data_IF_707771570894
#
_entry.id   IF_707771570894
#
_cell.length_a   1.000
_cell.length_b   1.000
_cell.length_c   1.000
_cell.angle_alpha   90.00
_cell.angle_beta   90.00
_cell.angle_gamma   90.00
#
_symmetry.space_group_name_H-M   'P 1'
#
loop_
_entity.id
_entity.type
_entity.pdbx_description
1 polymer ?
#
# COMPACT_ATOMS: atom_id res chain seq x y z
N UNK A 1 2.39 -13.12 -4.66
CA UNK A 1 4.75 -12.76 -4.96
C UNK A 1 5.29 -12.85 -3.56
N UNK A 2 4.75 -11.85 -2.39
CA UNK A 2 5.45 -12.14 -0.90
C UNK A 2 4.98 -13.33 -0.34
N UNK A 3 3.98 -13.64 -0.62
CA UNK A 3 3.10 -14.70 0.40
C UNK A 3 2.81 -14.15 1.55
N UNK A 4 1.75 -12.85 1.67
CA UNK A 4 1.16 -12.88 2.25
C UNK A 4 -0.23 -12.47 1.76
N UNK A 5 -1.28 -13.43 2.79
CA UNK A 5 -2.87 -13.29 2.29
C UNK A 5 -3.24 -12.09 2.33
N UNK A 6 -3.95 -11.60 1.19
CA UNK A 6 -4.43 -10.58 0.62
C UNK A 6 -6.02 -10.85 0.54
N UNK A 7 -7.20 -9.79 0.86
CA UNK A 7 -8.38 -9.62 0.53
C UNK A 7 -9.09 -8.09 0.56
N UNK A 8 -9.78 -8.74 -0.65
CA UNK A 8 -10.60 -7.48 -1.18
C UNK A 8 -11.90 -7.01 -0.74
N UNK A 9 -11.88 -6.00 0.30
CA UNK A 9 -13.37 -5.54 0.40
C UNK A 9 -14.10 -4.28 -0.23
N UNK A 10 -15.36 -4.09 0.06
CA UNK A 10 -15.52 -2.69 -0.55
C UNK A 10 -16.71 -2.48 0.65
N UNK A 11 -15.99 -0.73 0.69
CA UNK A 11 -16.97 0.07 1.40
C UNK A 11 -16.61 1.24 0.69
N UNK A 12 -17.72 2.08 1.81
CA UNK A 12 -17.65 4.11 1.14
C UNK A 12 -17.58 4.48 2.63
N UNK A 13 -16.40 4.80 2.79
CA UNK A 13 -16.59 6.00 4.28
C UNK A 13 -17.51 6.86 4.01
N UNK A 14 -18.09 7.74 2.73
CA UNK A 14 -19.09 9.08 2.62
C UNK A 14 -20.40 8.02 2.20
N UNK A 15 -20.82 6.70 2.18
CA UNK A 15 -22.07 6.35 1.82
C UNK A 15 -22.13 5.27 2.47
N UNK A 16 -21.23 4.77 2.95
CA UNK A 16 -22.01 3.35 4.64
C UNK A 16 -20.48 3.31 5.18
N UNK A 17 -21.01 4.55 5.88
CA UNK A 17 -19.33 4.55 7.09
C UNK A 17 -19.62 3.16 8.39
N UNK A 18 -20.89 2.88 8.48
CA UNK A 18 -21.04 2.19 9.47
C UNK A 18 -20.41 0.69 8.98
N UNK A 19 -20.81 0.44 7.62
CA UNK A 19 -20.05 -0.53 7.38
C UNK A 19 -18.61 -0.65 7.28
N UNK A 20 -18.01 0.40 6.80
CA UNK A 20 -16.54 0.38 6.94
C UNK A 20 -16.06 0.04 8.69
N UNK A 21 -16.30 0.54 9.16
CA UNK A 21 -16.56 0.69 11.02
C UNK A 21 -16.32 -0.79 10.80
N UNK A 22 -17.64 -1.51 10.65
CA UNK A 22 -17.60 -2.60 10.94
C UNK A 22 -16.65 -3.66 10.45
N UNK A 23 -15.99 -3.32 9.09
CA UNK A 23 -15.13 -4.25 8.61
C UNK A 23 -13.73 -3.77 9.59
N UNK A 24 -13.20 -2.70 9.66
CA UNK A 24 -12.38 -2.69 10.68
C UNK A 24 -12.42 -2.88 11.75
N UNK A 25 -13.30 -3.66 12.73
CA UNK A 25 -13.49 -3.91 13.80
C UNK A 25 -13.66 -5.40 14.07
N UNK A 26 -13.93 -6.60 12.49
CA UNK A 26 -13.62 -7.30 11.70
C UNK A 26 -12.21 -8.16 12.33
N UNK A 27 -11.42 -7.29 11.25
CA UNK A 27 -10.29 -7.67 11.32
C UNK A 27 -9.39 -7.21 12.56
N UNK A 28 -10.19 -6.10 13.55
CA UNK A 28 -8.75 -5.70 14.32
C UNK A 28 -9.10 -7.31 15.90
N UNK A 29 -10.57 -7.71 15.24
CA UNK A 29 -10.78 -9.02 16.53
C UNK A 29 -10.12 -9.80 15.91
N UNK A 30 -9.69 -10.38 14.73
CA UNK A 30 -9.46 -11.76 14.49
C UNK A 30 -7.99 -11.89 15.07
N UNK A 31 -7.20 -11.32 15.94
CA UNK A 31 -5.93 -11.37 16.35
C UNK A 31 -4.76 -11.75 15.46
N UNK A 32 -5.14 -11.14 13.86
CA UNK A 32 -4.12 -11.49 13.02
C UNK A 32 -3.06 -10.19 12.45
N UNK A 33 -2.04 -9.93 12.74
CA UNK A 33 -1.58 -8.60 12.25
C UNK A 33 -1.97 -8.32 10.97
N UNK A 34 -2.21 -7.21 10.75
CA UNK A 34 -3.06 -6.66 9.52
C UNK A 34 -2.54 -5.23 9.33
N UNK A 35 -2.49 -5.28 7.88
CA UNK A 35 -2.29 -3.95 7.44
C UNK A 35 -3.32 -3.07 6.47
N UNK A 36 -4.21 -2.66 6.44
CA UNK A 36 -4.78 -1.78 5.35
C UNK A 36 -4.67 -0.99 4.38
N UNK A 37 -4.87 -1.71 2.85
CA UNK A 37 -4.65 -0.90 1.96
C UNK A 37 -6.05 -0.09 1.22
N UNK A 38 -6.10 1.44 1.73
CA UNK A 38 -7.51 2.37 1.59
C UNK A 38 -7.37 2.57 0.08
N UNK A 39 -8.03 2.49 -1.12
CA UNK A 39 -7.98 2.66 -2.35
C UNK A 39 -9.57 3.22 -2.46
N UNK A 40 -9.40 4.57 -2.82
CA UNK A 40 -10.40 5.71 -2.89
C UNK A 40 -9.91 6.82 -3.77
N UNK A 41 -10.44 7.06 -4.88
CA UNK A 41 -10.51 7.98 -5.52
C UNK A 41 -10.70 9.39 -5.31
N UNK A 42 -10.89 10.06 -6.37
CA UNK A 42 -11.23 11.68 -5.85
C UNK A 42 -10.79 12.30 -4.60
N UNK A 43 -11.60 12.58 -3.46
CA UNK A 43 -11.64 12.76 -2.10
C UNK A 43 -11.24 12.08 -1.26
N UNK A 44 -10.56 11.08 -0.67
CA UNK A 44 -10.07 9.92 -0.33
C UNK A 44 -10.73 10.12 0.92
N UNK A 45 -11.41 9.94 1.59
CA UNK A 45 -12.66 9.85 3.08
C UNK A 45 -12.35 8.62 3.08
N UNK A 46 -11.76 7.65 2.50
CA UNK A 46 -11.48 6.13 3.17
C UNK A 46 -10.62 5.91 3.91
N UNK A 47 -9.42 6.38 3.26
CA UNK A 47 -8.20 6.06 4.02
C UNK A 47 -8.28 7.19 5.48
N UNK A 48 -8.23 8.30 6.03
CA UNK A 48 -8.63 9.22 6.84
C UNK A 48 -9.47 8.58 8.00
N UNK A 49 -10.47 8.12 7.69
CA UNK A 49 -12.13 7.51 8.12
C UNK A 49 -11.41 6.07 8.88
N UNK A 50 -10.24 5.18 7.98
CA UNK A 50 -9.85 3.94 8.50
C UNK A 50 -8.52 4.59 9.60
N UNK A 51 -7.70 5.12 9.25
CA UNK A 51 -6.68 6.06 9.91
C UNK A 51 -7.08 6.18 10.95
N UNK A 52 -8.45 6.80 11.50
CA UNK A 52 -9.02 7.40 13.04
C UNK A 52 -9.24 6.41 13.33
N UNK A 53 -9.83 5.53 13.43
CA UNK A 53 -10.84 4.61 13.69
C UNK A 53 -10.26 2.98 13.88
N UNK A 54 -8.55 3.17 13.67
CA UNK A 54 -7.96 1.34 13.57
C UNK A 54 -6.58 2.10 13.93
N UNK A 55 -5.98 1.08 14.97
CA UNK A 55 -4.60 1.28 15.90
C UNK A 55 -3.28 0.56 14.46
N UNK A 56 -3.77 -0.61 13.88
CA UNK A 56 -3.51 -1.17 12.53
C UNK A 56 -2.94 -0.17 11.70
N UNK A 57 -1.57 -0.25 10.67
CA UNK A 57 -1.18 0.74 9.99
C UNK A 57 -2.02 0.78 8.65
N UNK A 58 -2.51 1.78 7.85
CA UNK A 58 -3.10 2.43 7.25
C UNK A 58 -2.16 2.99 6.07
N UNK A 59 -2.55 2.57 4.81
CA UNK A 59 -1.95 2.89 3.32
C UNK A 59 -2.86 3.59 2.63
N UNK A 60 -2.66 4.55 2.42
CA UNK A 60 -3.66 4.96 1.25
C UNK A 60 -2.89 4.69 -0.03
N UNK A 61 -3.83 4.20 -1.28
CA UNK A 61 -3.32 3.76 -2.84
C UNK A 61 -4.37 4.32 -3.53
N UNK A 62 -4.70 5.42 -3.99
CA UNK A 62 -5.40 6.06 -4.56
C UNK A 62 -5.71 5.94 -6.34
N UNK A 63 -6.47 5.16 -6.73
CA UNK A 63 -6.06 4.95 -7.88
C UNK A 63 -6.09 6.43 -8.73
N UNK A 64 -5.13 6.72 -8.95
CA UNK A 64 -4.79 8.16 -9.72
C UNK A 64 -4.95 8.23 -10.99
N UNK A 65 -5.71 8.97 -11.74
CA UNK A 65 -6.04 9.24 -13.11
C UNK A 65 -5.24 10.62 -13.75
N UNK A 66 -4.90 10.54 -14.92
CA UNK A 66 -4.82 12.13 -15.66
C UNK A 66 -4.85 12.65 -15.23
N UNK A 67 -5.89 14.33 -15.61
CA UNK A 67 -5.27 15.19 -15.09
C UNK A 67 -6.21 15.80 -14.16
N UNK A 68 -6.84 14.55 -13.13
CA UNK A 68 -7.31 14.77 -11.51
C UNK A 68 -6.26 14.83 -10.78
N UNK A 69 -5.24 13.74 -10.94
CA UNK A 69 -4.45 13.10 -10.07
C UNK A 69 -3.76 14.46 -8.82
N UNK A 70 -3.15 15.25 -9.83
CA UNK A 70 -2.45 16.41 -9.22
C UNK A 70 -3.13 17.05 -7.72
N UNK A 71 -4.59 17.02 -8.06
CA UNK A 71 -5.23 17.69 -6.79
C UNK A 71 -6.08 16.60 -6.06
N UNK A 72 -6.22 15.74 -6.79
CA UNK A 72 -7.21 14.08 -5.93
C UNK A 72 -5.98 13.95 -4.85
N UNK A 73 -4.84 13.52 -5.16
CA UNK A 73 -3.09 13.15 -4.36
C UNK A 73 -3.44 13.93 -2.63
N UNK A 74 -3.74 14.95 -3.11
CA UNK A 74 -3.84 16.57 -1.56
C UNK A 74 -5.05 15.74 -0.59
N UNK A 75 -5.91 14.65 -0.60
CA UNK A 75 -6.71 14.10 -0.08
C UNK A 75 -6.52 13.02 0.85
N UNK A 76 -5.29 12.30 0.63
CA UNK A 76 -4.56 11.72 1.11
C UNK A 76 -3.10 11.96 1.69
N UNK A 77 -2.75 13.12 1.22
CA UNK A 77 -1.33 13.66 1.86
C UNK A 77 -1.52 14.64 2.75
N UNK A 78 -2.86 15.43 2.97
CA UNK A 78 -3.15 16.49 3.70
C UNK A 78 -4.19 16.15 4.79
N UNK A 79 -4.05 15.50 5.66
CA UNK A 79 -4.93 14.91 7.05
C UNK A 79 -4.79 15.42 8.25
N UNK A 80 -5.58 15.66 9.00
CA UNK A 80 -5.34 16.50 10.12
C UNK A 80 -4.93 15.85 11.37
N UNK A 81 -4.48 16.27 12.33
CA UNK A 81 -3.68 15.80 13.83
C UNK A 81 -4.08 14.66 14.02
N UNK A 82 -3.49 13.68 14.73
CA UNK A 82 -3.96 12.41 15.20
C UNK A 82 -4.34 11.01 14.63
N UNK A 83 -3.87 11.62 12.52
CA UNK A 83 -3.87 10.61 12.03
C UNK A 83 -2.25 9.88 11.23
N UNK A 84 -2.16 8.93 11.18
CA UNK A 84 -0.97 8.35 10.85
C UNK A 84 -1.35 7.41 9.82
N UNK A 85 -2.19 7.57 8.82
CA UNK A 85 -2.16 7.18 7.34
C UNK A 85 -0.89 7.69 6.30
N UNK A 86 0.17 6.46 5.97
CA UNK A 86 0.89 6.88 4.77
C UNK A 86 0.12 7.30 3.34
N UNK A 87 0.53 7.24 2.53
CA UNK A 87 0.35 7.28 0.98
C UNK A 87 1.25 6.61 0.03
N UNK A 88 0.80 5.82 -1.15
CA UNK A 88 1.68 5.21 -1.80
C UNK A 88 0.96 5.39 -3.07
N UNK A 89 1.48 5.75 -4.26
CA UNK A 89 0.94 5.92 -5.29
C UNK A 89 0.81 4.25 -6.12
N UNK A 90 1.67 3.35 -6.66
CA UNK A 90 1.50 2.66 -7.24
C UNK A 90 0.98 1.45 -6.10
N UNK A 91 0.21 0.41 -7.18
CA UNK A 91 -0.24 -0.69 -5.91
C UNK A 91 0.88 -1.88 -5.55
N UNK A 92 1.56 -2.24 -6.97
CA UNK A 92 2.86 -2.89 -6.52
C UNK A 92 3.62 -2.22 -5.39
N UNK A 93 3.83 -0.82 -5.00
CA UNK A 93 4.76 -0.24 -4.25
C UNK A 93 3.66 -0.24 -2.80
N UNK A 94 2.94 -0.15 -2.94
CA UNK A 94 1.53 -0.24 -1.65
C UNK A 94 1.99 -1.68 -1.36
N UNK A 95 2.16 -2.72 -2.06
CA UNK A 95 1.99 -4.27 -1.55
C UNK A 95 3.64 -4.14 -0.94
N UNK A 96 4.64 -3.75 -1.37
CA UNK A 96 5.91 -3.71 -0.67
C UNK A 96 5.90 -2.92 0.39
N UNK A 97 4.87 -1.99 0.42
CA UNK A 97 5.11 -0.79 2.00
C UNK A 97 4.76 -2.05 3.15
N UNK A 98 3.41 -2.89 2.39
CA UNK A 98 2.42 -3.48 3.54
C UNK A 98 3.92 -4.39 3.65
N UNK A 99 4.13 -5.56 3.03
CA UNK A 99 4.83 -6.22 3.37
C UNK A 99 6.23 -6.34 4.16
N UNK A 100 6.79 -4.70 3.91
CA UNK A 100 8.16 -4.33 4.54
C UNK A 100 7.87 -4.00 6.38
N UNK A 101 6.26 -3.64 6.51
CA UNK A 101 5.71 -3.50 7.58
C UNK A 101 5.49 -4.89 8.43
N UNK A 102 5.00 -5.75 7.86
CA UNK A 102 4.77 -7.02 8.31
C UNK A 102 6.03 -7.91 8.18
N UNK A 103 7.18 -7.70 7.38
CA UNK A 103 8.56 -8.52 7.87
C UNK A 103 9.09 -7.84 8.98
N UNK A 104 9.17 -7.08 9.97
CA UNK A 104 9.51 -6.36 11.30
C UNK A 104 9.42 -7.84 12.06
N UNK A 105 8.22 -8.56 12.09
CA UNK A 105 7.87 -10.05 12.83
C UNK A 105 7.79 -11.02 11.64
N UNK A 106 7.80 -11.32 10.87
CA UNK A 106 7.61 -12.30 9.96
C UNK A 106 9.37 -12.35 9.24
N UNK A 107 10.06 -13.16 9.52
CA UNK A 107 11.12 -13.72 8.44
C UNK A 107 11.41 -14.18 7.55
N UNK A 108 10.09 -14.51 6.91
CA UNK A 108 10.01 -15.54 5.89
C UNK A 108 9.30 -14.46 4.90
N UNK A 109 8.88 -13.33 5.09
CA UNK A 109 8.12 -12.37 4.47
C UNK A 109 9.83 -11.27 4.00
N UNK A 110 10.63 -11.13 5.64
CA UNK A 110 11.53 -10.47 5.51
C UNK A 110 12.30 -11.22 3.96
N UNK A 111 12.62 -12.58 4.25
CA UNK A 111 13.45 -13.13 3.29
C UNK A 111 13.20 -12.99 1.48
N UNK A 112 11.96 -12.99 1.54
CA UNK A 112 11.59 -12.86 0.07
C UNK A 112 11.43 -11.03 -0.36
N UNK A 113 11.52 -10.18 0.85
CA UNK A 113 12.05 -8.89 0.51
C UNK A 113 13.19 -8.98 0.08
N UNK A 114 14.41 -9.29 0.76
CA UNK A 114 15.78 -9.02 0.53
C UNK A 114 15.95 -10.16 -0.82
N UNK A 115 15.28 -11.40 -1.11
CA UNK A 115 15.83 -12.29 -2.64
C UNK A 115 15.09 -10.98 -3.69
N UNK A 116 14.13 -10.02 -3.68
CA UNK A 116 13.58 -9.97 -4.37
C UNK A 116 14.44 -8.24 -4.86
N UNK A 117 14.94 -7.43 -3.91
CA UNK A 117 16.01 -6.67 -4.22
C UNK A 117 17.16 -7.13 -4.37
N UNK A 118 17.72 -8.15 -4.38
CA UNK A 118 18.93 -8.76 -4.81
C UNK A 118 18.73 -9.05 -6.36
N UNK A 119 17.51 -9.77 -6.78
CA UNK A 119 17.29 -10.12 -8.00
C UNK A 119 16.99 -8.49 -9.04
N UNK A 120 16.64 -7.64 -8.73
CA UNK A 120 16.67 -6.32 -9.15
C UNK A 120 17.59 -5.72 -9.32
N UNK A 121 18.74 -5.73 -8.26
CA UNK A 121 20.30 -5.82 -8.39
C UNK A 121 20.50 -5.85 -9.96
N UNK A 122 20.72 -7.37 -9.90
CA UNK A 122 20.53 -8.32 -10.52
C UNK A 122 20.77 -8.03 -12.09
N UNK A 123 19.52 -8.09 -12.16
CA UNK A 123 18.50 -7.60 -13.27
C UNK A 123 18.88 -6.30 -14.16
N UNK A 124 19.18 -5.14 -13.28
CA UNK A 124 20.30 -3.55 -13.44
C UNK A 124 20.92 -3.87 -13.99
N UNK A 125 22.15 -4.82 -13.41
CA UNK A 125 23.59 -4.98 -13.78
C UNK A 125 23.53 -5.63 -15.34
N UNK A 126 22.58 -6.63 -15.74
CA UNK A 126 22.67 -7.10 -17.30
C UNK A 126 22.22 -6.96 -17.46
N UNK A 127 21.23 -5.94 -17.58
CA UNK A 127 20.72 -4.55 -18.32
C UNK A 127 21.80 -3.67 -19.17
N UNK A 128 22.25 -3.32 -17.83
CA UNK A 128 23.27 -2.07 -18.56
C UNK A 128 24.61 -2.96 -19.45
N UNK A 129 24.90 -4.20 -19.26
CA UNK A 129 25.37 -5.05 -19.94
C UNK A 129 25.51 -5.01 -21.29
N UNK A 130 23.66 -5.95 -21.50
CA UNK A 130 23.62 -6.09 -23.02
C UNK A 130 23.20 -4.27 -23.64
N UNK A 131 22.36 -3.33 -22.71
CA UNK A 131 22.86 -1.81 -24.05
C UNK A 131 24.54 -1.53 -24.72
N UNK A 132 25.70 -2.03 -23.33
CA UNK A 132 26.72 -1.37 -23.85
C UNK A 132 27.43 -2.58 -24.77
N UNK A 133 26.45 -3.92 -24.90
CA UNK A 133 27.30 -4.63 -25.88
C UNK A 133 26.29 -4.43 -27.36
N UNK A 134 24.98 -3.71 -27.25
CA UNK A 134 24.56 -3.26 -28.68
C UNK A 134 24.99 -1.79 -29.03
N UNK A 135 25.46 -0.98 -28.67
CA UNK A 135 26.21 -0.02 -29.20
C UNK A 135 27.76 0.14 -29.09
N UNK A 136 28.30 -1.06 -29.28
CA UNK A 136 29.59 -1.11 -29.74
C UNK A 136 29.22 -2.25 -31.03
N UNK A 137 28.54 -2.46 -31.70
CA UNK A 137 28.12 -2.77 -33.12
C UNK A 137 27.27 -1.66 -33.52
#
# INVERSE_FOLDING_TARGET
>A
KLGVPCELRVSSAHKNTDQTLNLIAEYEGEGIPTVFVSVAGRSNGLGPVTSGNCSFPVINCPPVSGEWGPRDIWSSLRVPSGLGCTTVLFPEAAALAAAQILALSDHVIWARLKANQHNNWVALKLADKKVKAQQAL
#
